data_IF_842261440272
#
_entry.id   IF_842261440272
#
_cell.length_a   1.000
_cell.length_b   1.000
_cell.length_c   1.000
_cell.angle_alpha   90.00
_cell.angle_beta   90.00
_cell.angle_gamma   90.00
#
_symmetry.space_group_name_H-M   'P 1'
#
loop_
_entity.id
_entity.type
_entity.pdbx_description
1 polymer ?
#
# COMPACT_ATOMS: atom_id res chain seq x y z
N UNK A 1 -5.21 5.33 26.37
CA UNK A 1 -5.62 4.88 25.42
C UNK A 1 -3.99 4.81 24.66
N UNK A 2 -3.66 3.32 24.02
CA UNK A 2 -2.67 3.37 22.87
C UNK A 2 -2.74 4.24 21.74
N UNK A 3 -2.49 5.10 21.09
CA UNK A 3 -2.68 5.72 20.11
C UNK A 3 -2.81 4.28 18.96
N UNK A 4 -3.69 4.48 18.22
CA UNK A 4 -4.26 3.47 17.36
C UNK A 4 -3.43 3.17 16.21
N UNK A 5 -2.68 4.07 15.61
CA UNK A 5 -1.41 3.97 14.45
C UNK A 5 0.17 4.10 14.85
N UNK A 6 0.13 3.96 16.51
CA UNK A 6 1.50 3.69 16.70
C UNK A 6 2.18 2.34 16.18
N UNK A 7 1.25 1.38 15.82
CA UNK A 7 2.20 -0.25 14.99
C UNK A 7 2.44 0.38 13.92
N UNK A 8 2.10 1.21 13.15
CA UNK A 8 2.68 1.64 11.68
C UNK A 8 4.15 2.73 12.06
N UNK A 9 4.71 2.50 10.70
CA UNK A 9 6.02 3.09 10.36
C UNK A 9 5.69 3.35 9.04
N UNK A 10 6.40 4.39 8.56
CA UNK A 10 6.91 4.92 7.08
C UNK A 10 8.23 4.83 7.09
N UNK A 11 8.36 3.88 6.41
CA UNK A 11 10.37 3.62 6.34
C UNK A 11 10.79 5.05 4.99
N UNK A 12 10.09 4.51 3.97
CA UNK A 12 10.19 5.59 2.69
C UNK A 12 9.54 5.74 1.89
N UNK A 13 9.02 6.83 1.18
CA UNK A 13 7.67 6.37 -0.03
C UNK A 13 6.46 5.80 0.31
N UNK A 14 6.30 4.77 0.15
CA UNK A 14 4.87 4.22 0.50
C UNK A 14 5.49 2.93 1.02
N UNK A 15 6.28 2.71 1.59
CA UNK A 15 6.87 1.42 2.25
C UNK A 15 6.10 1.80 3.51
N UNK A 16 5.49 0.83 3.93
CA UNK A 16 4.67 1.41 4.99
C UNK A 16 4.72 -0.01 6.17
N UNK A 17 5.23 -0.24 7.31
CA UNK A 17 5.45 -1.38 8.37
C UNK A 17 4.54 -1.07 9.09
N UNK A 18 3.40 -2.43 9.83
CA UNK A 18 2.83 -2.41 10.61
C UNK A 18 3.35 -3.94 11.36
N UNK A 19 3.50 -2.96 13.14
CA UNK A 19 3.98 -4.07 13.78
C UNK A 19 3.50 -4.99 15.18
N UNK A 20 1.94 -5.38 14.67
CA UNK A 20 0.96 -6.44 15.46
C UNK A 20 1.45 -7.40 15.62
N UNK A 21 0.23 -8.14 15.67
CA UNK A 21 0.36 -10.14 16.16
C UNK A 21 0.98 -10.20 15.33
N UNK A 22 0.70 -9.98 13.67
CA UNK A 22 1.48 -10.35 12.83
C UNK A 22 2.00 -8.95 12.00
N UNK A 23 3.30 -9.17 11.53
CA UNK A 23 4.31 -8.19 11.17
C UNK A 23 3.93 -8.19 9.59
N UNK A 24 3.28 -6.75 9.25
CA UNK A 24 2.85 -6.48 7.75
C UNK A 24 3.59 -5.67 7.11
N UNK A 25 4.08 -5.96 5.80
CA UNK A 25 4.84 -5.06 4.92
C UNK A 25 4.05 -4.65 3.76
N UNK A 26 4.12 -3.35 3.43
CA UNK A 26 3.57 -2.33 2.47
C UNK A 26 4.40 -2.11 1.23
N UNK A 27 4.27 -2.66 0.37
CA UNK A 27 5.55 -2.27 -0.58
C UNK A 27 7.21 -1.65 -0.11
N UNK A 28 7.98 -2.41 0.37
CA UNK A 28 8.89 -2.54 1.27
C UNK A 28 10.15 -1.68 -0.03
N UNK A 29 10.53 -0.72 0.25
CA UNK A 29 11.51 -0.08 -0.19
C UNK A 29 12.26 1.11 0.20
N UNK A 30 13.68 0.61 -0.30
CA UNK A 30 14.79 1.38 0.11
C UNK A 30 14.95 1.34 2.00
N UNK A 31 14.59 -0.23 2.10
CA UNK A 31 14.94 -0.75 3.66
C UNK A 31 16.26 -0.95 3.86
N UNK A 32 16.84 0.11 5.21
CA UNK A 32 18.75 0.21 4.74
C UNK A 32 18.61 -1.21 6.02
N UNK A 33 17.93 -1.66 6.84
CA UNK A 33 18.38 -2.49 7.66
C UNK A 33 17.46 -3.96 7.21
N UNK A 34 18.23 -4.92 7.07
CA UNK A 34 18.02 -6.19 6.97
C UNK A 34 16.83 -6.47 8.38
N UNK A 35 15.38 -6.62 8.30
CA UNK A 35 14.42 -6.77 9.62
C UNK A 35 14.29 -8.59 9.78
N UNK A 36 14.20 -9.14 8.40
CA UNK A 36 13.27 -10.38 8.55
C UNK A 36 12.23 -10.80 9.56
N UNK A 37 11.53 -9.41 10.13
CA UNK A 37 10.82 -10.19 10.40
C UNK A 37 9.19 -9.81 9.66
N UNK A 38 8.77 -9.76 8.38
CA UNK A 38 7.25 -9.44 7.85
C UNK A 38 6.93 -10.87 7.49
N UNK A 39 5.78 -11.28 8.43
CA UNK A 39 5.19 -12.20 7.81
C UNK A 39 4.11 -12.57 6.70
N UNK A 40 3.79 -10.96 6.08
CA UNK A 40 3.02 -10.76 5.00
C UNK A 40 3.50 -9.56 4.39
N UNK A 41 3.46 -9.78 3.31
CA UNK A 41 4.27 -8.42 2.46
C UNK A 41 3.58 -8.61 1.38
N UNK A 42 2.67 -7.15 1.15
CA UNK A 42 1.55 -6.59 0.51
C UNK A 42 2.40 -6.03 -0.56
N UNK A 43 1.93 -6.32 -2.09
CA UNK A 43 2.51 -5.78 -3.08
C UNK A 43 1.67 -4.78 -3.47
N UNK A 44 1.83 -3.76 -4.00
CA UNK A 44 0.55 -3.03 -4.30
C UNK A 44 0.21 -3.38 -6.08
N UNK A 45 1.65 -2.90 -6.52
CA UNK A 45 1.79 -3.23 -7.79
C UNK A 45 3.56 -3.36 -8.86
N UNK A 46 4.13 -3.63 -9.50
CA UNK A 46 5.56 -3.82 -9.91
C UNK A 46 6.04 -2.97 -10.38
N UNK A 47 5.87 -1.54 -10.16
CA UNK A 47 6.94 -0.42 -10.21
C UNK A 47 8.19 -0.89 -9.44
N UNK A 48 9.15 -0.52 -9.88
CA UNK A 48 10.32 -0.32 -9.08
C UNK A 48 10.49 0.06 -7.55
N UNK A 49 9.68 0.78 -7.06
CA UNK A 49 9.24 1.77 -5.89
C UNK A 49 8.38 1.18 -5.32
N UNK A 50 7.77 0.39 -5.34
CA UNK A 50 6.90 -0.90 -4.64
C UNK A 50 6.90 -2.30 -5.20
N UNK A 51 7.79 -2.58 -5.83
CA UNK A 51 8.17 -3.91 -6.12
C UNK A 51 10.19 -3.96 -6.04
N UNK A 52 10.58 -3.97 -4.91
CA UNK A 52 11.54 -4.20 -4.42
C UNK A 52 12.05 -5.44 -4.59
N UNK A 53 12.39 -6.37 -5.32
CA UNK A 53 12.82 -8.05 -4.87
C UNK A 53 14.51 -7.71 -3.89
N UNK A 54 14.67 -6.35 -3.57
CA UNK A 54 16.02 -6.58 -2.81
C UNK A 54 15.39 -6.78 -1.31
N UNK A 55 14.33 -4.97 -1.26
CA UNK A 55 14.38 -4.97 -0.14
C UNK A 55 13.03 -5.38 0.24
N UNK A 56 12.28 -6.24 -0.40
CA UNK A 56 11.58 -7.57 -0.19
C UNK A 56 12.36 -8.84 0.83
N UNK A 57 13.14 -8.87 -0.05
CA UNK A 57 14.59 -10.03 0.83
C UNK A 57 14.35 -10.19 2.42
N UNK A 58 15.02 -8.46 2.35
CA UNK A 58 15.18 -7.77 3.61
C UNK A 58 14.22 -8.12 5.05
N UNK A 59 12.77 -7.95 4.49
CA UNK A 59 11.96 -7.91 5.39
C UNK A 59 11.35 -9.30 5.44
N UNK A 60 11.39 -9.84 4.85
CA UNK A 60 10.43 -11.45 4.70
C UNK A 60 11.40 -12.81 5.56
N UNK A 61 10.04 -13.19 6.40
CA UNK A 61 10.46 -14.20 7.60
C UNK A 61 10.57 -15.28 6.39
N UNK A 62 11.33 -16.40 6.46
CA UNK A 62 11.08 -17.56 5.09
C UNK A 62 9.84 -17.92 5.14
N UNK A 63 8.66 -18.33 5.85
CA UNK A 63 7.84 -18.73 5.98
C UNK A 63 6.92 -17.78 5.52
N UNK A 64 7.06 -16.24 5.11
CA UNK A 64 6.57 -15.55 4.84
C UNK A 64 5.67 -15.87 3.43
N UNK A 65 4.57 -14.67 3.27
CA UNK A 65 3.56 -14.59 2.19
C UNK A 65 3.19 -13.72 1.52
N UNK A 66 4.14 -13.12 0.08
CA UNK A 66 3.93 -12.40 -0.77
C UNK A 66 2.58 -12.10 -1.12
N UNK A 67 2.21 -11.27 -1.18
CA UNK A 67 0.64 -11.21 -1.48
C UNK A 67 1.03 -10.13 -2.44
N UNK A 68 0.30 -9.96 -4.16
CA UNK A 68 0.57 -9.29 -5.13
C UNK A 68 -0.42 -9.43 -6.09
N UNK A 69 -0.94 -8.52 -7.04
CA UNK A 69 -1.53 -8.87 -7.78
C UNK A 69 -1.11 -9.57 -8.72
N UNK A 70 -2.31 -10.68 -9.85
CA UNK A 70 -2.24 -11.72 -10.52
C UNK A 70 -1.41 -11.46 -11.53
N UNK A 71 -1.66 -9.48 -11.86
CA UNK A 71 -0.52 -9.28 -12.90
C UNK A 71 0.96 -9.34 -12.67
N UNK A 72 1.07 -9.40 -11.82
CA UNK A 72 2.48 -9.25 -10.76
C UNK A 72 3.69 -10.54 -10.78
N UNK A 73 2.78 -11.63 -10.42
CA UNK A 73 2.87 -12.71 -10.65
C UNK A 73 4.65 -13.33 -11.53
N UNK A 74 4.37 -13.26 -12.57
CA UNK A 74 5.39 -13.36 -13.41
C UNK A 74 6.89 -13.13 -13.04
N UNK A 75 6.22 -11.12 -12.77
CA UNK A 75 8.11 -10.29 -12.29
C UNK A 75 8.27 -10.92 -10.97
N UNK A 76 7.73 -11.77 -10.29
CA UNK A 76 7.99 -12.24 -8.62
C UNK A 76 8.09 -13.63 -9.34
N UNK A 77 7.81 -14.38 -9.59
CA UNK A 77 8.56 -15.83 -10.09
C UNK A 77 9.94 -15.05 -10.76
N UNK A 78 10.32 -14.39 -11.73
CA UNK A 78 11.29 -14.27 -12.85
C UNK A 78 12.08 -13.40 -11.58
N UNK A 79 11.98 -12.95 -10.58
CA UNK A 79 12.31 -12.58 -9.92
C UNK A 79 13.22 -13.29 -8.32
N UNK A 80 12.65 -14.47 -8.53
CA UNK A 80 13.41 -15.68 -8.16
C UNK A 80 12.46 -16.41 -6.94
N UNK A 81 11.36 -15.68 -6.27
CA UNK A 81 10.21 -16.00 -5.26
C UNK A 81 9.89 -17.61 -5.50
N UNK A 82 9.25 -18.03 -4.74
CA UNK A 82 8.79 -19.34 -4.76
C UNK A 82 7.41 -19.05 -4.90
N UNK A 83 6.57 -19.84 -5.90
CA UNK A 83 5.44 -19.92 -6.25
C UNK A 83 4.71 -20.27 -5.00
N UNK A 84 5.02 -21.18 -4.03
CA UNK A 84 4.11 -21.60 -2.76
C UNK A 84 4.59 -20.24 -1.75
N UNK A 85 5.03 -19.17 -1.92
CA UNK A 85 4.80 -18.08 -0.81
C UNK A 85 4.24 -16.90 -1.60
N UNK A 86 3.82 -17.10 -2.79
CA UNK A 86 2.84 -16.28 -3.59
C UNK A 86 1.81 -16.16 -3.44
N UNK A 87 0.46 -15.31 -2.83
CA UNK A 87 -0.78 -15.09 -3.09
C UNK A 87 -1.26 -14.05 -4.03
N UNK A 88 -1.32 -14.65 -5.36
CA UNK A 88 -1.67 -14.12 -6.27
C UNK A 88 -3.58 -12.98 -6.12
N UNK A 89 -3.66 -12.09 -5.80
CA UNK A 89 -4.65 -11.49 -5.92
C UNK A 89 -5.45 -10.69 -7.15
N UNK A 90 -6.62 -10.45 -7.10
CA UNK A 90 -7.68 -9.74 -8.05
C UNK A 90 -8.22 -8.29 -7.65
N UNK A 91 -8.56 -7.32 -8.45
CA UNK A 91 -9.32 -6.03 -7.95
C UNK A 91 -10.57 -6.93 -7.55
N UNK A 92 -11.08 -5.81 -6.11
CA UNK A 92 -12.73 -6.53 -5.98
C UNK A 92 -13.15 -7.63 -5.14
N UNK A 93 -12.17 -8.71 -4.95
CA UNK A 93 -11.96 -9.84 -4.60
C UNK A 93 -11.44 -9.39 -2.72
N UNK A 94 -11.91 -10.73 -1.95
CA UNK A 94 -11.89 -10.40 -0.48
C UNK A 94 -10.69 -12.23 -0.37
N UNK A 95 -9.79 -11.78 0.80
CA UNK A 95 -9.08 -13.09 1.03
C UNK A 95 -8.78 -12.71 2.27
N UNK A 96 -8.26 -14.13 2.97
CA UNK A 96 -7.48 -14.33 4.05
C UNK A 96 -5.96 -14.74 3.62
N UNK A 97 -5.23 -13.73 4.54
CA UNK A 97 -3.67 -14.61 4.73
C UNK A 97 -3.03 -14.51 6.16
N UNK A 98 -2.27 -15.45 6.60
CA UNK A 98 -2.55 -15.40 8.49
C UNK A 98 -2.81 -15.10 9.18
N UNK A 99 -4.31 -15.04 8.70
CA UNK A 99 -5.48 -14.81 9.74
C UNK A 99 -5.88 -13.25 9.75
N UNK A 100 -5.29 -12.94 8.98
CA UNK A 100 -5.61 -11.20 7.95
C UNK A 100 -6.36 -11.16 7.10
N UNK A 101 -8.11 -10.96 7.59
CA UNK A 101 -9.02 -10.57 6.29
C UNK A 101 -8.24 -9.58 5.42
N UNK A 102 -8.61 -9.65 4.03
CA UNK A 102 -8.57 -7.87 3.28
C UNK A 102 -8.88 -8.11 2.23
N UNK A 103 -9.46 -6.68 1.63
CA UNK A 103 -9.85 -6.72 0.08
C UNK A 103 -8.93 -6.26 -0.77
N UNK A 104 -9.05 -6.48 -1.38
CA UNK A 104 -8.04 -5.97 -3.08
C UNK A 104 -8.72 -5.34 -3.74
N UNK A 105 -8.33 -3.48 -3.58
CA UNK A 105 -9.49 -2.21 -4.46
C UNK A 105 -8.59 -1.93 -5.13
N UNK A 106 -9.16 -2.13 -6.77
CA UNK A 106 -8.39 -1.42 -7.93
C UNK A 106 -8.00 -0.50 -7.45
N UNK A 107 -6.68 -0.10 -7.73
CA UNK A 107 -6.16 1.27 -8.08
C UNK A 107 -5.32 1.43 -9.52
N UNK A 108 -5.82 2.88 -9.44
CA UNK A 108 -5.78 2.96 -11.47
C UNK A 108 -5.59 4.82 -11.39
N UNK A 109 -5.02 5.12 -12.34
CA UNK A 109 -5.61 6.54 -12.72
C UNK A 109 -6.68 7.03 -13.55
N UNK A 110 -7.04 7.98 -13.47
CA UNK A 110 -8.06 8.73 -14.75
C UNK A 110 -7.71 9.79 -15.41
N UNK A 111 -7.75 9.57 -16.44
CA UNK A 111 -6.71 10.75 -17.50
C UNK A 111 -5.50 10.27 -17.37
N UNK A 112 -4.60 9.52 -16.66
CA UNK A 112 -2.99 9.54 -16.77
C UNK A 112 -2.18 8.41 -17.37
N UNK A 113 -1.21 8.27 -18.03
CA UNK A 113 -1.16 6.70 -18.62
C UNK A 113 -0.14 5.98 -18.51
N UNK A 114 0.03 6.20 -16.92
CA UNK A 114 0.78 5.57 -15.56
C UNK A 114 0.50 4.23 -15.07
N UNK A 115 -1.13 4.42 -14.73
CA UNK A 115 -1.63 3.05 -13.95
C UNK A 115 -2.43 3.03 -14.51
N UNK A 116 -2.67 2.41 -15.35
CA UNK A 116 -3.93 1.95 -16.05
C UNK A 116 -4.84 1.08 -15.56
N UNK A 117 -5.94 1.17 -15.52
CA UNK A 117 -7.08 0.31 -15.04
C UNK A 117 -6.96 -0.96 -15.42
N UNK A 118 -6.67 -1.21 -16.43
CA UNK A 118 -6.26 -2.54 -17.47
C UNK A 118 -5.36 -3.62 -17.27
N UNK A 119 -4.22 -2.98 -15.86
CA UNK A 119 -2.63 -3.65 -15.49
C UNK A 119 -3.26 -4.42 -14.21
N UNK A 120 -4.54 -4.27 -13.65
CA UNK A 120 -5.04 -5.31 -12.65
C UNK A 120 -4.40 -4.95 -11.14
N UNK A 121 -3.30 -3.70 -11.26
CA UNK A 121 -2.89 -3.32 -10.05
C UNK A 121 -4.31 -2.86 -8.57
N UNK A 122 -3.02 -3.01 -7.43
CA UNK A 122 -4.79 -2.65 -6.10
C UNK A 122 -4.11 -1.90 -5.11
N UNK A 123 -4.82 -1.48 -4.17
CA UNK A 123 -4.52 -0.95 -2.79
C UNK A 123 -5.03 -2.09 -2.29
N UNK A 124 -5.17 -1.90 -1.28
CA UNK A 124 -5.64 -3.07 -0.30
C UNK A 124 -6.12 -2.41 1.59
N UNK A 125 -7.37 -2.97 1.73
CA UNK A 125 -7.95 -2.77 2.93
C UNK A 125 -7.80 -3.76 3.89
N UNK A 126 -7.16 -3.88 4.70
CA UNK A 126 -6.19 -5.06 5.41
C UNK A 126 -6.66 -5.19 7.07
N UNK A 127 -7.66 -5.99 7.52
CA UNK A 127 -7.85 -5.56 9.28
C UNK A 127 -6.41 -5.99 10.08
N UNK A 128 -6.01 -5.25 10.35
CA UNK A 128 -4.95 -5.45 10.93
C UNK A 128 -4.99 -5.06 12.91
N UNK A 129 -5.13 -6.18 13.71
CA UNK A 129 -5.50 -5.95 15.44
C UNK A 129 -6.85 -5.51 15.65
N UNK A 130 -7.61 -5.46 14.42
CA UNK A 130 -8.95 -4.53 14.64
C UNK A 130 -9.37 -3.23 14.12
N UNK A 131 -7.83 -2.67 13.67
CA UNK A 131 -8.06 -1.59 12.64
C UNK A 131 -8.22 -1.94 11.36
N UNK A 132 -9.11 -1.26 10.84
CA UNK A 132 -9.12 -1.17 8.98
C UNK A 132 -8.27 -0.61 8.27
N UNK A 133 -6.78 -0.34 7.83
CA UNK A 133 -6.32 0.11 7.20
C UNK A 133 -6.61 0.33 5.02
N UNK A 134 -6.83 1.19 5.30
CA UNK A 134 -6.96 1.33 3.63
C UNK A 134 -5.13 1.54 3.03
N UNK A 135 -4.54 1.21 2.31
CA UNK A 135 -3.36 1.33 1.35
C UNK A 135 -3.35 1.11 0.21
N UNK A 136 -3.65 2.25 -0.31
CA UNK A 136 -4.27 2.99 -1.53
C UNK A 136 -3.56 2.26 -2.96
N UNK A 137 -1.96 2.84 -2.49
CA UNK A 137 -1.25 2.22 -3.68
C UNK A 137 -0.86 3.41 -4.72
N UNK A 138 -0.53 2.66 -5.83
CA UNK A 138 -0.69 4.39 -6.88
C UNK A 138 -2.03 4.20 -7.61
N UNK A 139 -3.13 5.27 -7.11
CA UNK A 139 -4.09 5.24 -7.67
C UNK A 139 -4.73 7.34 -7.77
N UNK A 140 -5.42 6.95 -7.99
CA UNK A 140 -6.46 8.76 -8.19
C UNK A 140 -7.62 8.20 -7.73
N UNK A 141 -8.04 9.56 -7.47
CA UNK A 141 -10.13 9.66 -6.54
C UNK A 141 -10.39 8.86 -7.24
N UNK A 142 -10.41 7.58 -7.30
CA UNK A 142 -11.78 6.73 -8.02
C UNK A 142 -12.88 6.09 -7.21
N UNK A 143 -14.04 6.13 -8.59
CA UNK A 143 -15.19 5.34 -7.37
C UNK A 143 -15.09 4.66 -6.82
N UNK A 144 -13.85 3.40 -7.07
CA UNK A 144 -13.65 2.41 -5.67
C UNK A 144 -13.12 2.68 -4.71
N UNK A 145 -12.00 3.41 -5.21
CA UNK A 145 -11.20 4.19 -3.88
C UNK A 145 -12.23 4.55 -2.92
N UNK A 146 -13.47 5.71 -2.99
CA UNK A 146 -14.86 6.22 -2.48
C UNK A 146 -15.68 5.77 -2.18
N UNK A 147 -15.18 4.17 -2.27
CA UNK A 147 -16.32 3.43 -1.62
C UNK A 147 -15.33 2.16 -0.85
N UNK A 148 -14.28 2.83 -0.19
CA UNK A 148 -14.09 2.22 0.80
C UNK A 148 -14.46 2.39 1.78
N UNK A 149 -14.12 1.44 2.54
CA UNK A 149 -15.06 2.27 4.53
C UNK A 149 -13.05 1.63 5.43
N UNK A 150 -13.09 2.36 5.92
CA UNK A 150 -12.02 2.53 6.67
C UNK A 150 -11.87 2.97 8.01
N UNK A 151 -10.97 2.61 8.80
CA UNK A 151 -10.34 3.62 10.06
C UNK A 151 -9.29 4.38 9.84
N UNK A 152 -8.22 3.98 9.08
CA UNK A 152 -7.18 4.75 9.17
C UNK A 152 -7.01 4.57 7.08
N UNK A 153 -6.39 5.54 6.57
CA UNK A 153 -6.23 5.63 5.20
C UNK A 153 -4.55 6.14 4.78
N UNK A 154 -4.00 5.41 3.84
CA UNK A 154 -2.68 5.26 3.24
C UNK A 154 -2.81 6.03 1.87
N UNK A 155 -2.54 7.63 1.85
CA UNK A 155 -3.29 7.80 0.23
C UNK A 155 -1.80 8.70 0.05
N UNK A 156 -1.63 8.34 -1.99
CA UNK A 156 -0.67 8.75 -2.50
C UNK A 156 -1.04 10.36 -2.64
N UNK A 157 0.42 11.28 -2.09
CA UNK A 157 0.51 12.88 -2.43
C UNK A 157 0.72 13.73 -3.55
N UNK A 158 1.73 12.71 -4.43
CA UNK A 158 3.29 13.59 -4.91
C UNK A 158 2.52 13.74 -6.26
N UNK A 159 1.32 13.94 -6.79
CA UNK A 159 0.54 14.77 -7.70
C UNK A 159 0.88 14.14 -9.32
N UNK A 160 2.09 13.63 -9.61
CA UNK A 160 2.30 13.38 -11.26
C UNK A 160 2.19 12.48 -11.40
N UNK A 161 2.56 11.73 -10.97
CA UNK A 161 1.33 9.95 -11.00
C UNK A 161 0.47 9.45 -10.03
N UNK A 162 0.42 10.03 -9.30
CA UNK A 162 -0.85 9.93 -8.51
C UNK A 162 -1.72 11.04 -7.96
N UNK A 163 -2.89 10.85 -6.79
CA UNK A 163 -3.37 12.14 -6.73
C UNK A 163 -2.42 13.57 -6.17
N UNK A 164 -3.17 14.32 -6.24
CA UNK A 164 -1.88 15.82 -5.33
C UNK A 164 -2.43 15.93 -4.42
N UNK A 165 -2.11 16.62 -3.49
CA UNK A 165 -2.54 16.62 -1.71
C UNK A 165 -3.67 17.20 -2.19
N UNK A 166 -4.52 17.88 -2.77
CA UNK A 166 -5.82 18.35 -2.55
C UNK A 166 -6.71 17.25 -3.34
N UNK A 167 -6.58 16.57 -4.34
CA UNK A 167 -7.21 15.54 -4.42
C UNK A 167 -7.67 14.40 -3.60
N UNK A 168 -6.18 13.87 -2.98
CA UNK A 168 -6.07 13.01 -1.89
C UNK A 168 -6.64 13.68 -0.57
N UNK A 169 -6.70 14.56 -0.28
CA UNK A 169 -7.55 15.39 1.06
C UNK A 169 -8.95 15.31 0.69
N UNK A 170 -9.91 15.46 -0.59
CA UNK A 170 -10.97 15.21 -0.92
C UNK A 170 -11.29 13.51 -0.63
N UNK A 171 -10.45 12.81 -1.13
CA UNK A 171 -10.76 11.24 -0.69
C UNK A 171 -11.01 10.87 0.32
N UNK A 172 -9.49 11.51 1.18
CA UNK A 172 -9.58 11.35 2.77
C UNK A 172 -11.14 11.68 3.61
N UNK A 173 -11.77 12.97 3.51
CA UNK A 173 -12.60 13.66 3.82
C UNK A 173 -14.01 12.85 3.09
N UNK A 174 -13.92 12.59 1.92
CA UNK A 174 -15.19 11.96 1.43
C UNK A 174 -15.27 9.70 1.80
N UNK A 175 -14.06 9.70 2.72
CA UNK A 175 -14.15 8.34 3.57
C UNK A 175 -14.45 8.16 4.46
N UNK A 176 -14.59 9.39 5.15
CA UNK A 176 -14.55 9.66 6.65
C UNK A 176 -14.07 9.04 7.68
N UNK A 177 -12.51 8.78 7.17
CA UNK A 177 -11.56 8.06 7.97
C UNK A 177 -11.22 8.77 9.39
N UNK A 178 -10.97 8.11 10.77
CA UNK A 178 -10.35 9.05 11.73
C UNK A 178 -8.74 9.37 11.60
N UNK A 179 -7.93 8.45 10.35
CA UNK A 179 -6.69 8.74 10.30
C UNK A 179 -6.68 9.16 8.84
N UNK A 180 -6.06 9.88 8.42
CA UNK A 180 -5.64 9.89 6.87
C UNK A 180 -3.96 10.24 7.04
N UNK A 181 -3.37 9.41 6.36
CA UNK A 181 -1.68 9.72 6.18
C UNK A 181 -1.14 9.78 4.90
N UNK A 182 -0.54 10.96 4.50
CA UNK A 182 0.01 11.08 2.99
C UNK A 182 1.27 9.79 2.72
N UNK A 183 1.50 9.54 1.81
CA UNK A 183 2.49 8.65 1.35
C UNK A 183 2.77 9.14 -0.16
N UNK A 184 3.67 8.51 -0.58
CA UNK A 184 4.34 8.77 -2.11
C UNK A 184 4.81 9.90 -2.60
N UNK A 185 5.90 11.14 -2.00
CA UNK A 185 5.85 12.09 -1.77
C UNK A 185 7.64 12.55 -1.07
N UNK A 186 7.65 13.26 -1.70
CA UNK A 186 9.43 14.28 -1.10
C UNK A 186 10.31 13.41 -1.17
N UNK A 187 10.53 12.27 -2.13
CA UNK A 187 11.68 11.16 -2.91
C UNK A 187 11.98 10.94 -4.38
N UNK A 188 10.66 10.56 -4.76
CA UNK A 188 10.95 10.31 -6.14
C UNK A 188 10.48 11.29 -6.61
N UNK A 189 9.11 11.82 -6.25
CA UNK A 189 8.31 12.28 -6.89
C UNK A 189 7.59 13.42 -5.54
N UNK A 190 6.98 14.48 -6.11
CA UNK A 190 6.31 15.35 -5.08
C UNK A 190 7.03 16.21 -4.03
N UNK A 191 7.17 17.19 -3.72
CA UNK A 191 7.60 18.04 -2.65
C UNK A 191 7.61 17.92 -1.63
N UNK A 192 8.63 17.94 -0.67
CA UNK A 192 8.23 17.41 0.99
C UNK A 192 7.49 18.25 1.58
N UNK A 193 6.76 19.63 1.27
CA UNK A 193 5.74 19.98 1.59
C UNK A 193 4.26 19.46 0.94
N UNK A 194 4.22 18.54 0.42
CA UNK A 194 3.12 18.02 -0.27
C UNK A 194 2.04 17.46 0.95
N UNK A 195 2.88 17.00 2.21
CA UNK A 195 2.54 16.46 3.11
C UNK A 195 1.43 17.18 3.77
N UNK A 196 1.92 18.32 4.29
CA UNK A 196 1.38 19.51 5.14
C UNK A 196 0.41 20.01 4.46
N UNK A 197 0.44 20.23 3.27
CA UNK A 197 -0.71 20.93 1.91
C UNK A 197 -1.53 19.91 2.06
N UNK A 198 -1.24 18.66 2.07
CA UNK A 198 -2.04 17.44 2.31
C UNK A 198 -3.37 17.71 3.75
N UNK A 199 -2.48 17.50 4.71
CA UNK A 199 -2.76 17.95 6.07
C UNK A 199 -3.49 19.24 6.72
N UNK A 200 -2.96 20.03 6.26
CA UNK A 200 -4.03 21.28 5.80
C UNK A 200 -5.42 21.37 5.31
N UNK A 201 -5.70 20.51 4.73
CA UNK A 201 -7.04 20.18 3.70
C UNK A 201 -7.93 19.11 4.41
N UNK A 202 -7.75 18.32 5.58
CA UNK A 202 -8.35 17.51 6.00
C UNK A 202 -9.15 18.35 7.25
#
# INVERSE_FOLDING_TARGET
MRDPISPFSINCHSSIRWGGAVTVWFDPFRVEKTTGDGDVIFITHDHYDHFSPEDIRRVMKPDAVLVLPESCRAAALAAGFSASQLLPVRAGEHYTVKGIPFTAVPAYNIGKPFHLRSNGWVGYVAELDGLRAYVAGDTDDTPEARAVSCDAAFLPVGGTYTMTAAEAAALANALHTQIAVPTHYGSIVGAMTDGDDFAAQL
#
